data_IF_995917581845
#
_entry.id   IF_995917581845
#
_cell.length_a   1.000
_cell.length_b   1.000
_cell.length_c   1.000
_cell.angle_alpha   90.00
_cell.angle_beta   90.00
_cell.angle_gamma   90.00
#
_symmetry.space_group_name_H-M   'P 1'
#
loop_
_entity.id
_entity.type
_entity.pdbx_description
1 polymer ?
#
# COMPACT_ATOMS: atom_id res chain seq x y z
N UNK A 1 10.62 -23.59 -7.88
CA UNK A 1 10.31 -22.12 -7.18
C UNK A 1 8.46 -22.40 -6.93
N UNK A 2 8.25 -21.92 -5.83
CA UNK A 2 6.74 -21.97 -5.68
C UNK A 2 6.30 -20.74 -6.18
N UNK A 3 5.22 -20.51 -7.06
CA UNK A 3 4.70 -20.38 -8.04
C UNK A 3 4.48 -18.67 -7.18
N UNK A 4 4.72 -17.32 -7.70
CA UNK A 4 4.50 -16.22 -6.83
C UNK A 4 3.56 -15.85 -7.33
N UNK A 5 2.44 -15.27 -5.80
CA UNK A 5 1.30 -15.21 -6.15
C UNK A 5 1.05 -13.71 -6.31
N UNK A 6 0.54 -12.95 -7.45
CA UNK A 6 0.23 -11.15 -8.15
C UNK A 6 -1.14 -11.40 -8.20
N UNK A 7 -1.30 -9.66 -7.59
CA UNK A 7 -2.18 -9.10 -7.35
C UNK A 7 -2.52 -7.64 -7.60
N UNK A 8 -2.13 -7.13 -7.85
CA UNK A 8 -1.72 -5.66 -8.36
C UNK A 8 -2.53 -5.62 -9.74
N UNK A 9 -3.09 -4.83 -9.60
CA UNK A 9 -4.48 -4.75 -10.52
C UNK A 9 -4.38 -3.35 -11.12
N UNK A 10 -4.45 -2.90 -12.36
CA UNK A 10 -4.11 -1.74 -13.09
C UNK A 10 -5.10 -0.97 -13.00
N UNK A 11 -5.34 0.16 -12.07
CA UNK A 11 -6.02 1.17 -12.28
C UNK A 11 -6.20 2.14 -13.32
N UNK A 12 -8.03 2.46 -13.29
CA UNK A 12 -8.44 2.81 -14.57
C UNK A 12 -7.90 4.20 -14.61
N UNK A 13 -7.64 5.45 -15.67
CA UNK A 13 -7.17 6.68 -15.50
C UNK A 13 -8.11 7.31 -14.78
N UNK A 14 -8.14 8.33 -13.91
CA UNK A 14 -9.21 8.60 -13.69
C UNK A 14 -8.52 10.57 -13.78
N UNK A 15 -9.22 11.60 -14.41
CA UNK A 15 -8.61 13.06 -14.60
C UNK A 15 -9.22 13.50 -13.12
N UNK A 16 -9.22 13.32 -12.23
CA UNK A 16 -9.68 14.03 -10.76
C UNK A 16 -8.26 13.48 -10.27
N UNK A 17 -7.30 12.59 -10.19
CA UNK A 17 -6.37 12.41 -9.71
C UNK A 17 -5.63 12.87 -9.95
N UNK A 18 -4.68 13.89 -8.11
CA UNK A 18 -3.50 14.52 -8.33
C UNK A 18 -2.63 13.78 -9.12
N UNK A 19 -1.48 14.64 -9.47
CA UNK A 19 -0.58 14.46 -10.89
C UNK A 19 0.68 14.80 -10.01
N UNK A 20 1.73 14.38 -9.06
CA UNK A 20 2.89 14.94 -9.59
C UNK A 20 3.79 14.69 -10.63
N UNK A 21 3.86 15.81 -11.25
CA UNK A 21 4.38 16.57 -13.03
C UNK A 21 6.10 16.87 -12.47
N UNK A 22 7.37 16.58 -12.31
CA UNK A 22 8.15 17.60 -12.28
C UNK A 22 8.95 17.51 -13.92
N UNK A 23 9.80 18.39 -14.65
CA UNK A 23 10.33 18.78 -15.59
C UNK A 23 11.62 17.82 -14.68
N UNK A 24 12.28 17.29 -15.61
CA UNK A 24 13.68 17.16 -15.65
C UNK A 24 14.47 18.33 -14.92
N UNK A 25 15.09 17.56 -14.09
CA UNK A 25 15.84 18.18 -13.63
C UNK A 25 16.96 17.70 -12.85
N UNK A 26 18.71 18.44 -12.18
CA UNK A 26 19.06 17.20 -11.71
C UNK A 26 18.67 16.48 -10.35
N UNK A 27 19.02 15.46 -10.48
CA UNK A 27 18.84 14.69 -8.79
C UNK A 27 20.30 14.23 -8.52
N UNK A 28 20.31 14.24 -7.75
CA UNK A 28 21.44 12.93 -6.39
C UNK A 28 21.67 11.87 -7.60
N UNK A 29 22.94 11.24 -7.70
CA UNK A 29 22.84 9.65 -8.45
C UNK A 29 22.56 8.61 -7.71
N UNK A 30 22.34 9.22 -6.20
CA UNK A 30 21.66 8.00 -5.39
C UNK A 30 20.65 8.18 -4.32
N UNK A 31 20.03 7.86 -3.67
CA UNK A 31 18.90 8.43 -2.63
C UNK A 31 18.24 7.09 -2.25
N UNK A 32 18.12 7.25 -0.99
CA UNK A 32 17.52 6.02 0.03
C UNK A 32 16.78 6.90 1.38
N UNK A 33 15.41 6.16 1.37
CA UNK A 33 14.73 6.38 2.47
C UNK A 33 14.88 5.42 3.61
N UNK A 34 15.81 6.02 4.65
CA UNK A 34 16.05 5.54 5.86
C UNK A 34 15.04 4.73 6.71
N UNK A 35 16.01 3.82 7.66
CA UNK A 35 14.40 3.49 8.36
C UNK A 35 13.70 3.35 7.79
N UNK A 36 13.50 2.19 6.97
CA UNK A 36 12.44 1.51 6.05
C UNK A 36 11.75 0.05 7.01
N UNK A 37 10.38 0.01 7.30
CA UNK A 37 9.92 -0.89 8.05
C UNK A 37 10.18 -2.23 7.58
N UNK A 38 9.78 -3.44 8.54
CA UNK A 38 10.29 -4.77 8.75
C UNK A 38 9.90 -5.16 7.52
N UNK A 39 10.80 -6.48 6.46
CA UNK A 39 9.98 -7.12 5.40
C UNK A 39 8.70 -7.74 5.30
N UNK A 40 7.85 -7.73 5.05
CA UNK A 40 6.18 -8.28 4.95
C UNK A 40 6.49 -9.73 4.15
N UNK A 41 5.63 -10.58 4.59
CA UNK A 41 5.52 -11.75 3.42
C UNK A 41 3.91 -11.62 3.78
N UNK A 42 3.62 -11.81 2.44
CA UNK A 42 2.13 -12.34 1.51
C UNK A 42 2.20 -13.38 1.42
N UNK A 43 2.14 -14.42 1.94
CA UNK A 43 2.33 -15.76 1.63
C UNK A 43 1.39 -16.18 0.19
N UNK A 44 0.73 -16.94 0.19
CA UNK A 44 -0.25 -17.44 -1.30
C UNK A 44 -1.51 -16.63 -1.10
N UNK A 45 -1.45 -15.43 -0.58
CA UNK A 45 -2.58 -14.52 -1.17
C UNK A 45 -2.77 -13.06 -1.86
N UNK A 46 -3.27 -12.42 -2.79
CA UNK A 46 -2.85 -11.61 -3.56
C UNK A 46 -3.04 -10.11 -3.47
N UNK A 47 -2.16 -9.88 -1.85
CA UNK A 47 -2.64 -8.89 -1.15
C UNK A 47 -1.12 -8.03 -1.34
N UNK A 48 -0.16 -7.94 -2.22
CA UNK A 48 1.06 -7.47 -2.02
C UNK A 48 0.90 -5.85 -2.30
N UNK A 49 -0.64 -5.14 -2.64
CA UNK A 49 -0.77 -3.96 -2.59
C UNK A 49 -1.20 -3.61 -1.21
N UNK A 50 -1.73 -3.89 -0.57
CA UNK A 50 -1.83 -4.10 0.88
C UNK A 50 -0.75 -4.12 1.68
N UNK A 51 -0.15 -4.91 1.58
CA UNK A 51 1.25 -4.65 1.89
C UNK A 51 1.94 -3.64 1.74
N UNK A 52 2.26 -3.45 0.67
CA UNK A 52 3.12 -1.94 0.33
C UNK A 52 2.54 -0.75 0.73
N UNK A 53 1.33 -0.90 0.41
CA UNK A 53 0.54 0.51 0.96
C UNK A 53 0.84 0.14 3.22
N UNK A 54 0.61 -0.53 3.46
CA UNK A 54 0.79 -0.80 4.95
C UNK A 54 2.26 -0.66 5.70
N UNK A 55 3.46 -1.00 4.71
CA UNK A 55 4.81 -0.85 5.10
C UNK A 55 4.75 1.06 4.74
N UNK A 56 4.38 1.44 3.71
CA UNK A 56 4.27 2.99 3.53
C UNK A 56 4.13 3.42 4.60
N UNK A 57 3.03 3.38 5.16
CA UNK A 57 2.40 3.90 6.28
C UNK A 57 3.09 3.87 8.05
N UNK A 58 3.57 2.81 7.58
CA UNK A 58 4.04 2.06 8.93
C UNK A 58 5.61 3.84 9.17
N UNK A 59 5.93 3.56 7.85
CA UNK A 59 7.53 4.23 7.01
C UNK A 59 6.91 5.81 8.23
N UNK A 60 5.65 6.44 7.79
CA UNK A 60 5.21 7.60 8.00
C UNK A 60 5.27 7.44 9.81
N UNK A 61 4.82 6.84 10.18
CA UNK A 61 4.28 6.36 11.43
C UNK A 61 5.19 6.17 12.57
N UNK A 62 6.28 5.79 12.34
CA UNK A 62 7.41 5.45 12.83
C UNK A 62 8.21 6.85 12.69
N UNK A 63 7.99 7.24 11.48
CA UNK A 63 8.75 8.87 11.59
C UNK A 63 8.49 10.15 11.99
N UNK A 64 6.98 9.51 12.57
CA UNK A 64 6.30 10.99 13.20
C UNK A 64 6.09 10.29 14.98
N UNK A 65 6.30 8.97 15.37
CA UNK A 65 5.97 8.93 16.39
C UNK A 65 7.40 8.09 16.95
N UNK A 66 8.34 8.23 16.26
CA UNK A 66 9.84 7.47 16.78
C UNK A 66 9.96 6.35 17.10
N UNK A 67 8.40 5.46 16.71
CA UNK A 67 8.35 4.21 17.47
C UNK A 67 7.87 3.33 16.56
N UNK A 68 7.93 2.09 16.03
CA UNK A 68 7.78 1.35 15.03
C UNK A 68 6.37 0.26 15.62
N UNK A 69 5.18 0.68 14.90
CA UNK A 69 4.17 -0.10 14.83
C UNK A 69 3.27 -0.83 14.11
N UNK A 70 3.82 -2.32 14.00
CA UNK A 70 2.98 -3.21 12.77
C UNK A 70 1.76 -2.88 12.42
N UNK A 71 1.02 -2.19 11.12
CA UNK A 71 0.16 -1.97 11.30
C UNK A 71 -0.72 -3.84 10.13
N UNK A 72 -1.88 -3.32 10.16
CA UNK A 72 -2.76 -4.37 9.62
C UNK A 72 -3.04 -4.87 8.15
N UNK A 73 -2.18 -5.34 7.26
CA UNK A 73 -2.16 -5.31 5.69
C UNK A 73 -3.79 -5.99 5.44
N UNK A 74 -4.15 -6.85 6.56
CA UNK A 74 -5.41 -7.73 6.64
C UNK A 74 -6.63 -6.64 6.50
N UNK A 75 -6.50 -5.93 7.51
CA UNK A 75 -7.54 -4.36 7.27
C UNK A 75 -7.78 -3.99 6.34
N UNK A 76 -6.48 -3.25 5.27
CA UNK A 76 -6.50 -2.27 4.24
C UNK A 76 -6.77 -3.68 3.07
N UNK A 77 -6.48 -4.96 2.85
CA UNK A 77 -7.13 -5.64 2.30
C UNK A 77 -8.69 -6.44 2.24
N UNK A 78 -9.35 -6.22 3.37
CA UNK A 78 -10.43 -6.73 3.57
C UNK A 78 -11.70 -5.31 3.00
N UNK A 79 -10.92 -3.93 3.70
CA UNK A 79 -11.45 -2.71 3.58
C UNK A 79 -11.91 -2.93 1.96
N UNK A 80 -11.22 -3.52 1.06
CA UNK A 80 -11.42 -2.95 -0.27
C UNK A 80 -12.90 -3.79 -0.53
N UNK A 81 -13.22 -4.81 -0.46
CA UNK A 81 -14.47 -5.42 -0.18
C UNK A 81 -15.58 -4.69 0.38
N UNK A 82 -15.39 -4.05 1.75
CA UNK A 82 -16.37 -3.06 1.98
C UNK A 82 -16.47 -2.07 1.81
N UNK A 83 -15.78 -1.40 0.77
CA UNK A 83 -15.79 -0.24 -0.28
C UNK A 83 -16.15 -0.47 -1.51
N UNK A 84 -15.64 -1.42 -1.49
CA UNK A 84 -15.97 -1.66 -3.75
C UNK A 84 -16.32 -2.99 -4.31
N UNK A 85 -16.57 -3.61 -2.98
CA UNK A 85 -17.30 -5.13 -3.74
C UNK A 85 -16.51 -5.91 -3.98
N UNK A 86 -15.27 -6.31 -3.49
CA UNK A 86 -14.32 -6.80 -4.17
C UNK A 86 -13.67 -7.95 -3.17
N UNK A 87 -13.95 -9.04 -3.54
CA UNK A 87 -13.12 -10.49 -3.12
C UNK A 87 -11.79 -10.99 -3.79
N UNK A 88 -11.29 -10.83 -2.68
CA UNK A 88 -9.67 -11.76 -2.51
C UNK A 88 -9.35 -11.99 -4.49
N UNK A 89 -9.47 -10.75 -5.10
CA UNK A 89 -9.15 -11.07 -6.68
C UNK A 89 -7.78 -10.09 -7.29
N UNK A 90 -7.01 -9.71 -6.11
CA UNK A 90 -6.34 -8.82 -6.16
C UNK A 90 -7.19 -7.47 -5.77
N UNK A 91 -5.73 -5.98 -5.68
CA UNK A 91 -6.11 -5.02 -5.43
C UNK A 91 -5.85 -3.94 -6.64
N UNK A 92 -6.62 -2.73 -6.84
CA UNK A 92 -6.07 -1.65 -7.45
C UNK A 92 -5.14 -0.59 -6.73
N UNK A 93 -3.88 -0.39 -6.81
CA UNK A 93 -3.63 0.31 -5.67
C UNK A 93 -4.09 2.01 -5.78
N UNK A 94 -5.04 2.44 -6.72
CA UNK A 94 -5.83 3.65 -6.39
C UNK A 94 -6.81 3.45 -4.91
N UNK A 95 -7.30 2.13 -4.91
CA UNK A 95 -8.19 2.10 -4.44
C UNK A 95 -7.50 1.76 -2.71
N UNK A 96 -6.50 1.33 -2.30
CA UNK A 96 -5.28 1.11 -0.97
C UNK A 96 -5.12 2.73 -1.04
N UNK A 97 -4.91 3.14 -2.02
CA UNK A 97 -4.53 4.92 -1.62
C UNK A 97 -6.10 5.52 -0.69
N UNK A 98 -6.70 5.40 -1.64
CA UNK A 98 -8.54 6.01 -1.25
C UNK A 98 -8.96 5.37 0.19
N UNK A 99 -8.61 4.09 0.32
CA UNK A 99 -9.07 3.34 1.53
C UNK A 99 -8.14 4.25 2.93
N UNK A 100 -6.65 3.99 2.21
CA UNK A 100 -5.92 4.72 3.90
C UNK A 100 -5.91 6.09 4.12
N UNK A 101 -6.48 6.70 2.86
CA UNK A 101 -7.13 8.05 2.84
C UNK A 101 -8.11 8.57 4.10
N UNK A 102 -9.53 7.77 3.69
CA UNK A 102 -10.64 7.55 3.84
C UNK A 102 -10.78 7.07 5.61
N UNK A 103 -9.97 6.00 5.82
CA UNK A 103 -10.41 5.43 6.72
C UNK A 103 -8.79 5.01 7.83
N UNK A 104 -7.65 4.92 6.84
CA UNK A 104 -6.21 4.62 7.25
C UNK A 104 -5.79 3.49 7.21
N UNK A 105 -4.58 2.59 8.48
CA UNK A 105 -5.03 1.67 8.68
C UNK A 105 -4.95 1.50 9.76
N UNK A 106 -5.31 -0.10 10.87
CA UNK A 106 -5.72 -0.51 11.83
C UNK A 106 -4.20 -1.21 12.43
N UNK A 107 -3.49 -1.08 13.95
CA UNK A 107 -2.84 -2.17 14.22
C UNK A 107 -2.96 -3.29 13.77
N UNK A 108 -1.77 -3.95 13.65
CA UNK A 108 -1.94 -5.62 13.08
C UNK A 108 -2.72 -6.31 14.21
N UNK A 109 -2.31 -5.77 15.62
CA UNK A 109 -2.78 -6.68 16.96
C UNK A 109 -4.50 -6.40 17.18
N UNK A 110 -5.03 -4.85 16.55
CA UNK A 110 -6.65 -5.03 16.83
C UNK A 110 -7.17 -5.72 15.49
N UNK A 111 -6.50 -6.20 14.72
CA UNK A 111 -6.91 -7.04 13.00
C UNK A 111 -5.96 -8.05 12.91
N UNK A 112 -5.63 -8.93 14.07
CA UNK A 112 -4.95 -9.96 13.13
C UNK A 112 -5.79 -10.89 12.57
N UNK A 113 -5.31 -11.12 11.51
CA UNK A 113 -4.97 -12.51 10.34
C UNK A 113 -4.12 -13.41 10.33
N UNK A 114 -4.91 -14.67 9.89
CA UNK A 114 -3.33 -15.57 8.90
C UNK A 114 -3.08 -14.88 8.44
N UNK A 115 -1.69 -14.82 7.93
CA UNK A 115 -1.20 -14.72 6.81
C UNK A 115 -1.59 -15.52 5.47
N UNK A 116 -2.25 -16.88 5.77
CA UNK A 116 -2.72 -17.71 4.91
C UNK A 116 -3.88 -17.75 4.54
N UNK A 117 -5.09 -16.58 5.21
CA UNK A 117 -6.44 -16.34 4.97
C UNK A 117 -6.10 -14.97 5.62
N UNK A 118 -6.62 -13.98 4.59
CA UNK A 118 -6.99 -12.41 5.14
C UNK A 118 -7.95 -12.40 5.10
N UNK A 119 -8.20 -11.65 6.37
CA UNK A 119 -9.70 -10.97 7.00
C UNK A 119 -10.37 -10.30 5.46
N UNK A 120 -11.11 -11.64 4.47
CA UNK A 120 -11.85 -10.57 3.56
C UNK A 120 -12.91 -10.30 4.07
N UNK A 121 -13.42 -8.99 3.36
CA UNK A 121 -14.54 -8.20 3.33
C UNK A 121 -15.45 -9.01 4.69
N UNK A 122 -16.04 -9.51 4.03
CA UNK A 122 -17.04 -10.42 4.98
C UNK A 122 -16.31 -11.14 6.52
N UNK A 123 -15.25 -11.52 6.47
CA UNK A 123 -14.70 -11.73 7.31
C UNK A 123 -14.48 -10.30 8.67
N UNK A 124 -13.83 -9.31 7.96
CA UNK A 124 -13.82 -7.97 8.50
C UNK A 124 -15.03 -7.32 9.02
N UNK A 125 -15.75 -7.49 8.29
CA UNK A 125 -17.41 -7.06 9.16
C UNK A 125 -17.72 -7.15 10.30
N UNK A 126 -17.51 -8.63 10.70
CA UNK A 126 -17.92 -9.46 11.71
C UNK A 126 -16.97 -8.78 12.69
N UNK A 127 -15.72 -8.54 12.58
CA UNK A 127 -14.80 -7.82 13.81
C UNK A 127 -14.79 -6.07 13.82
N UNK A 128 -14.88 -5.67 12.68
CA UNK A 128 -14.71 -4.25 12.85
C UNK A 128 -15.57 -3.67 13.74
N UNK A 129 -15.11 -3.23 14.96
CA UNK A 129 -15.43 -2.10 15.94
C UNK A 129 -15.71 -1.09 15.99
N UNK A 130 -16.02 -0.05 16.69
CA UNK A 130 -15.61 1.39 16.68
C UNK A 130 -14.59 1.74 17.36
N UNK A 131 -13.77 0.80 18.09
CA UNK A 131 -12.28 1.20 18.87
C UNK A 131 -11.35 0.73 17.52
N UNK A 132 -11.67 -0.51 16.36
CA UNK A 132 -10.89 -0.75 15.33
C UNK A 132 -10.30 0.56 14.27
N UNK A 133 -11.93 1.14 13.97
CA UNK A 133 -12.01 1.75 13.31
C UNK A 133 -11.82 3.63 13.72
N UNK A 134 -11.65 3.67 14.93
CA UNK A 134 -11.05 5.04 15.76
C UNK A 134 -9.28 4.82 15.73
N UNK A 135 -9.07 3.77 16.00
CA UNK A 135 -7.74 3.66 15.56
C UNK A 135 -6.59 3.59 13.95
N UNK A 136 -7.44 2.72 12.99
CA UNK A 136 -7.49 3.05 11.99
C UNK A 136 -7.48 4.76 11.47
N UNK A 137 -8.34 5.31 11.81
CA UNK A 137 -8.14 6.45 11.86
C UNK A 137 -7.19 7.31 11.52
N UNK A 138 -6.67 6.69 13.01
CA UNK A 138 -5.02 8.03 13.73
C UNK A 138 -4.11 7.05 12.64
N UNK A 139 -4.46 6.49 11.60
CA UNK A 139 -3.15 6.53 10.98
C UNK A 139 -3.39 6.78 9.39
N UNK A 140 -3.88 7.72 8.98
CA UNK A 140 -4.68 7.94 7.95
C UNK A 140 -3.58 8.58 7.10
N UNK A 141 -3.18 9.25 5.72
CA UNK A 141 -3.10 9.94 5.38
C UNK A 141 -3.45 11.45 4.80
N UNK A 142 -2.92 12.24 4.47
CA UNK A 142 -3.54 13.57 3.92
C UNK A 142 -4.31 13.46 2.79
N UNK A 143 -3.26 12.93 2.03
CA UNK A 143 -3.53 12.55 0.25
C UNK A 143 -2.80 12.05 -0.14
N UNK A 144 -2.60 11.85 -1.41
CA UNK A 144 -2.19 10.80 -2.34
C UNK A 144 -2.16 11.29 -3.88
N UNK A 145 -0.94 11.32 -4.61
CA UNK A 145 -0.59 12.02 -5.98
C UNK A 145 -0.10 10.55 -6.75
N UNK A 146 -0.51 10.77 -8.12
CA UNK A 146 0.04 9.73 -9.01
C UNK A 146 1.05 10.23 -9.71
N UNK A 147 2.54 9.83 -9.82
CA UNK A 147 3.68 10.34 -10.04
C UNK A 147 3.73 9.89 -11.87
N UNK A 148 3.63 10.98 -12.50
CA UNK A 148 3.77 10.65 -13.90
C UNK A 148 4.87 10.18 -14.90
N UNK A 149 5.93 10.52 -13.71
CA UNK A 149 7.34 10.10 -14.85
C UNK A 149 8.21 9.62 -13.94
N UNK A 150 9.51 9.45 -14.10
CA UNK A 150 10.51 8.43 -13.16
C UNK A 150 10.81 9.61 -12.36
N UNK A 151 11.30 11.22 -12.47
CA UNK A 151 11.20 12.53 -11.98
C UNK A 151 10.23 12.46 -10.93
N UNK A 152 9.43 12.52 -11.36
CA UNK A 152 7.73 12.67 -10.04
C UNK A 152 8.38 11.89 -8.93
N UNK A 153 8.67 10.47 -9.59
CA UNK A 153 9.26 9.44 -8.55
C UNK A 153 10.43 9.84 -7.94
N UNK A 154 11.13 10.19 -8.20
CA UNK A 154 12.46 10.85 -7.44
C UNK A 154 12.07 12.01 -6.65
N UNK A 155 11.01 13.03 -7.14
CA UNK A 155 10.82 13.97 -5.87
C UNK A 155 10.02 13.75 -5.04
N UNK A 156 9.26 12.43 -5.16
CA UNK A 156 8.03 12.33 -4.14
C UNK A 156 8.80 11.60 -3.57
N UNK A 157 10.23 10.53 -3.52
CA UNK A 157 10.79 9.60 -2.28
C UNK A 157 11.73 10.93 -1.79
N UNK A 158 12.32 11.78 -2.12
CA UNK A 158 12.70 12.86 -1.41
C UNK A 158 12.24 13.94 -0.43
N UNK A 159 10.63 14.01 -0.96
CA UNK A 159 10.03 15.43 -0.11
C UNK A 159 9.25 14.30 0.78
N UNK A 160 8.47 13.68 0.26
CA UNK A 160 7.45 12.40 1.09
C UNK A 160 7.63 11.60 1.45
N UNK A 161 8.25 10.65 0.82
CA UNK A 161 8.87 9.37 1.10
C UNK A 161 8.87 8.36 0.50
N UNK A 162 8.25 6.85 0.63
CA UNK A 162 8.25 6.02 0.17
C UNK A 162 7.14 6.03 -0.64
N UNK A 163 7.34 5.25 -2.20
CA UNK A 163 6.69 5.27 -3.05
C UNK A 163 5.83 3.83 -3.01
N UNK A 164 4.36 3.88 -3.07
CA UNK A 164 3.60 2.37 -3.67
C UNK A 164 3.82 2.25 -5.51
N UNK A 165 4.59 1.35 -5.79
CA UNK A 165 4.88 0.85 -7.06
C UNK A 165 4.19 0.16 -7.71
N UNK A 166 3.54 -0.23 -8.85
CA UNK A 166 2.74 -1.33 -9.74
C UNK A 166 4.52 -1.57 -10.61
N UNK A 167 4.52 -3.16 -11.09
CA UNK A 167 5.08 -3.41 -12.02
C UNK A 167 4.21 -4.47 -12.71
N UNK A 168 5.11 -4.90 -13.64
CA UNK A 168 4.35 -6.27 -14.56
C UNK A 168 5.76 -7.30 -14.04
N UNK A 169 5.24 -8.28 -13.49
CA UNK A 169 6.15 -9.33 -13.18
C UNK A 169 6.08 -10.41 -13.88
N UNK A 170 7.01 -10.73 -14.57
CA UNK A 170 7.34 -11.77 -15.24
C UNK A 170 7.18 -12.69 -14.90
N UNK A 171 6.80 -14.24 -15.36
CA UNK A 171 6.81 -15.30 -14.19
C UNK A 171 8.18 -16.21 -14.22
N UNK A 172 8.68 -15.92 -15.84
CA UNK A 172 10.59 -16.24 -15.44
C UNK A 172 11.00 -14.98 -15.78
N UNK A 173 12.32 -15.07 -14.50
CA UNK A 173 12.77 -13.82 -14.15
C UNK A 173 14.22 -14.86 -13.23
N UNK A 174 14.93 -13.58 -12.61
CA UNK A 174 15.99 -14.28 -11.60
C UNK A 174 16.75 -12.72 -11.36
N UNK A 175 16.94 -12.66 -10.06
CA UNK A 175 18.25 -11.78 -9.42
C UNK A 175 19.10 -12.32 -10.03
N UNK A 176 20.04 -11.38 -10.30
CA UNK A 176 21.65 -11.52 -10.38
C UNK A 176 22.66 -11.21 -8.88
N UNK A 177 23.79 -11.40 -8.95
CA UNK A 177 24.57 -11.36 -7.63
C UNK A 177 24.33 -10.00 -6.60
N UNK A 178 23.70 -9.26 -7.32
CA UNK A 178 23.71 -8.23 -6.85
C UNK A 178 22.21 -7.50 -6.86
N UNK A 179 21.00 -8.86 -6.42
CA UNK A 179 19.72 -8.70 -6.72
C UNK A 179 19.36 -7.15 -7.43
N UNK A 180 19.32 -7.58 -8.65
CA UNK A 180 18.92 -6.63 -9.88
C UNK A 180 18.29 -7.75 -10.77
N UNK A 181 16.83 -7.44 -10.78
CA UNK A 181 16.21 -8.41 -11.19
C UNK A 181 16.19 -8.40 -12.95
N UNK A 182 15.65 -9.71 -13.72
CA UNK A 182 16.40 -9.64 -14.90
C UNK A 182 14.72 -10.56 -15.78
N UNK A 183 14.11 -10.49 -15.90
CA UNK A 183 12.72 -10.33 -16.69
C UNK A 183 12.75 -11.07 -18.29
N UNK A 184 12.49 -12.88 -18.25
CA UNK A 184 12.18 -12.67 -19.63
C UNK A 184 10.33 -12.28 -19.99
N UNK A 185 10.58 -11.05 -21.14
CA UNK A 185 9.97 -10.69 -21.46
C UNK A 185 8.81 -11.91 -21.89
N UNK A 186 8.97 -12.41 -22.83
CA UNK A 186 8.90 -13.21 -23.35
C UNK A 186 7.49 -13.99 -22.54
N UNK A 187 7.82 -14.53 -21.29
CA UNK A 187 7.08 -15.39 -20.85
C UNK A 187 5.69 -14.39 -20.23
N UNK A 188 4.64 -15.08 -19.41
CA UNK A 188 3.07 -14.62 -18.92
C UNK A 188 3.76 -14.06 -17.97
N UNK A 189 2.92 -13.02 -17.21
CA UNK A 189 3.24 -11.99 -16.29
C UNK A 189 1.79 -12.11 -15.80
N UNK A 190 1.91 -11.39 -14.47
CA UNK A 190 1.38 -10.68 -13.64
C UNK A 190 1.18 -9.20 -12.99
N UNK A 191 0.51 -8.45 -12.31
CA UNK A 191 0.72 -7.24 -11.48
C UNK A 191 1.08 -7.38 -10.57
N UNK A 192 2.06 -7.14 -10.59
CA UNK A 192 2.97 -7.04 -8.63
C UNK A 192 2.93 -5.66 -8.43
N UNK A 193 2.74 -5.53 -6.41
CA UNK A 193 3.32 -4.19 -5.67
C UNK A 193 3.83 -4.29 -4.98
N UNK A 194 4.64 -3.50 -4.98
CA UNK A 194 5.96 -3.35 -4.55
C UNK A 194 6.34 -1.91 -3.36
N UNK A 195 7.41 -1.59 -2.82
CA UNK A 195 7.34 -0.34 -2.53
C UNK A 195 9.04 0.09 -3.02
N UNK A 196 8.54 1.50 -3.54
CA UNK A 196 9.84 1.93 -3.98
C UNK A 196 10.55 2.68 -2.93
N UNK A 197 11.52 2.58 -2.32
CA UNK A 197 12.39 3.20 -1.06
C UNK A 197 13.84 4.03 -1.62
N UNK A 198 13.95 4.32 -2.92
CA UNK A 198 14.97 4.53 -3.63
C UNK A 198 15.83 4.05 -5.15
N UNK A 199 16.49 4.90 -5.04
CA UNK A 199 17.47 4.46 -6.26
C UNK A 199 18.94 4.42 -6.15
N UNK A 200 19.80 4.06 -7.28
CA UNK A 200 21.39 4.49 -7.35
C UNK A 200 21.60 3.87 -8.78
N UNK A 201 22.48 3.86 -9.38
CA UNK A 201 23.42 3.74 -10.80
C UNK A 201 22.49 2.56 -11.38
N UNK A 202 22.08 1.44 -10.95
CA UNK A 202 21.83 0.12 -11.62
C UNK A 202 20.43 0.38 -11.41
N UNK A 203 19.42 1.26 -10.97
CA UNK A 203 17.85 1.24 -10.48
C UNK A 203 16.97 1.74 -9.92
N UNK A 204 15.56 1.06 -9.37
CA UNK A 204 15.26 1.57 -7.89
C UNK A 204 15.43 0.29 -7.17
N UNK A 205 15.73 1.03 -5.78
CA UNK A 205 15.44 0.25 -4.79
C UNK A 205 14.25 0.30 -4.57
N UNK A 206 13.54 -1.26 -4.79
CA UNK A 206 12.16 -1.86 -4.07
C UNK A 206 12.49 -3.24 -3.11
N UNK A 207 11.61 -2.68 -2.01
CA UNK A 207 10.81 -3.88 -1.11
C UNK A 207 9.74 -4.20 -1.48
N UNK A 208 10.14 -5.61 -1.08
CA UNK A 208 9.09 -6.78 -1.66
C UNK A 208 8.34 -7.33 -0.29
N UNK A 209 7.08 -7.91 -0.99
CA UNK A 209 6.46 -8.67 0.27
C UNK A 209 6.03 -10.21 0.40
N UNK A 210 7.65 -10.81 -0.41
CA UNK A 210 7.62 -12.27 -0.49
C UNK A 210 8.53 -12.93 0.99
N UNK A 211 9.38 -11.74 2.46
CA UNK A 211 10.02 -12.46 2.96
C UNK A 211 11.26 -11.81 2.85
N UNK A 212 11.97 -12.10 3.82
CA UNK A 212 13.28 -11.78 4.09
C UNK A 212 14.41 -12.92 3.08
N UNK A 213 14.12 -13.76 2.48
CA UNK A 213 14.49 -14.89 2.09
C UNK A 213 14.33 -14.63 0.56
N UNK A 214 13.99 -13.39 0.01
CA UNK A 214 13.88 -12.77 -1.51
C UNK A 214 14.77 -12.12 -1.37
N UNK A 215 15.88 -11.55 -2.52
CA UNK A 215 16.88 -10.43 -2.81
C UNK A 215 17.54 -10.73 -1.80
N UNK A 216 18.28 -9.25 -1.81
CA UNK A 216 18.95 -8.95 -0.70
C UNK A 216 17.64 -8.54 0.35
N UNK A 217 17.70 -9.78 1.74
CA UNK A 217 16.65 -9.29 2.41
C UNK A 217 15.32 -9.30 2.42
N UNK A 218 14.98 -9.28 1.67
CA UNK A 218 13.51 -9.04 1.16
C UNK A 218 13.45 -7.74 -0.07
N UNK A 219 14.53 -7.58 -0.62
CA UNK A 219 14.66 -6.27 -1.24
C UNK A 219 15.57 -6.87 -3.11
N UNK A 220 15.13 -5.72 -3.93
CA UNK A 220 15.85 -6.10 -4.65
C UNK A 220 15.62 -4.51 -5.33
N UNK A 221 16.75 -4.67 -6.72
CA UNK A 221 17.04 -3.69 -7.57
C UNK A 221 16.26 -3.45 -8.62
N UNK A 222 15.24 -2.92 -9.48
CA UNK A 222 14.42 -2.72 -10.40
C UNK A 222 15.31 -1.75 -11.54
N UNK A 223 15.56 -2.51 -12.42
CA UNK A 223 16.35 -1.56 -13.65
C UNK A 223 15.31 -0.79 -14.09
N UNK A 224 15.94 0.28 -14.51
CA UNK A 224 15.41 2.06 -15.29
C UNK A 224 15.18 1.76 -16.62
N UNK A 225 15.19 0.38 -17.24
CA UNK A 225 14.88 -0.30 -18.81
C UNK A 225 13.36 -0.65 -18.34
N UNK A 226 13.15 -0.74 -17.01
CA UNK A 226 11.75 -1.79 -16.99
C UNK A 226 10.84 0.01 -16.51
N UNK A 227 9.50 -0.41 -16.72
CA UNK A 227 8.59 0.76 -16.21
C UNK A 227 7.58 0.34 -15.54
N UNK A 228 7.44 1.16 -14.37
CA UNK A 228 6.22 0.80 -13.49
C UNK A 228 4.93 1.26 -14.11
N UNK A 229 3.65 0.33 -14.09
CA UNK A 229 2.69 0.71 -14.63
C UNK A 229 1.71 2.07 -13.68
N UNK A 230 2.00 1.51 -12.80
CA UNK A 230 1.29 3.10 -11.73
C UNK A 230 2.49 3.42 -10.83
N UNK A 231 2.75 4.51 -10.26
CA UNK A 231 3.40 4.61 -8.86
C UNK A 231 2.61 6.02 -8.38
N UNK A 232 2.16 5.69 -7.04
CA UNK A 232 1.60 7.04 -6.15
C UNK A 232 2.51 7.33 -5.17
N UNK A 233 2.63 8.23 -4.59
CA UNK A 233 2.89 9.26 -3.41
C UNK A 233 1.55 9.28 -2.53
N UNK A 234 2.55 9.30 -1.49
CA UNK A 234 0.96 9.80 -0.04
C UNK A 234 1.67 10.87 0.13
N UNK A 235 1.09 11.61 0.79
CA UNK A 235 1.43 13.10 1.53
C UNK A 235 0.53 12.93 2.99
N UNK A 236 1.74 12.77 4.34
CA UNK A 236 1.13 12.44 5.46
C UNK A 236 0.43 14.40 5.86
N UNK A 237 -0.15 14.32 6.70
CA UNK A 237 -0.49 15.01 7.69
C UNK A 237 1.25 15.65 8.69
N UNK A 238 1.35 16.72 8.47
CA UNK A 238 2.23 16.83 9.72
C UNK A 238 1.73 17.41 10.79
N UNK A 239 1.75 16.78 11.47
CA UNK A 239 0.71 16.95 13.08
C UNK A 239 0.38 18.19 13.61
N UNK A 240 0.66 19.49 13.08
CA UNK A 240 0.87 20.99 13.29
C UNK A 240 0.04 21.55 12.81
N UNK A 241 -0.25 20.92 11.30
CA UNK A 241 -1.07 21.88 10.21
C UNK A 241 -2.83 21.67 9.87
N UNK A 242 -3.05 20.81 10.15
CA UNK A 242 -4.47 20.35 9.82
C UNK A 242 -5.23 19.92 11.23
N UNK A 243 -6.10 20.53 11.55
CA UNK A 243 -7.22 20.67 12.08
C UNK A 243 -8.62 20.54 11.23
N UNK A 244 -8.43 19.16 10.73
CA UNK A 244 -9.19 18.51 10.04
C UNK A 244 -10.52 18.57 10.52
N UNK A 245 -11.76 19.36 10.21
CA UNK A 245 -12.84 19.44 10.47
C UNK A 245 -13.22 18.21 10.95
N UNK A 246 -14.04 18.07 11.83
CA UNK A 246 -14.63 16.44 12.40
C UNK A 246 -15.38 16.11 11.08
N UNK A 247 -15.65 14.97 10.31
CA UNK A 247 -16.39 14.50 9.36
C UNK A 247 -17.26 13.62 10.07
N UNK A 248 -17.81 15.03 10.89
CA UNK A 248 -19.48 14.74 11.11
C UNK A 248 -20.16 13.86 10.00
N UNK A 249 -20.33 12.42 10.42
CA UNK A 249 -21.48 11.58 10.27
C UNK A 249 -22.03 11.11 9.29
N UNK A 250 -21.32 10.54 8.47
CA UNK A 250 -21.49 9.75 7.12
C UNK A 250 -21.75 8.31 8.23
N UNK A 251 -20.36 8.09 8.64
CA UNK A 251 -20.42 6.53 9.32
C UNK A 251 -21.00 6.75 10.29
N UNK A 252 -21.46 7.59 11.76
CA UNK A 252 -22.19 7.76 12.30
C UNK A 252 -23.58 7.34 11.93
N UNK A 253 -23.90 8.03 10.77
CA UNK A 253 -25.04 8.25 10.23
C UNK A 253 -25.56 6.93 9.78
N UNK A 254 -24.58 5.71 9.11
CA UNK A 254 -24.57 4.07 8.83
C UNK A 254 -24.77 3.43 9.96
N UNK A 255 -23.72 3.86 10.59
CA UNK A 255 -23.82 2.76 12.36
C UNK A 255 -25.47 3.06 13.09
N UNK A 256 -25.42 4.72 13.25
CA UNK A 256 -27.30 4.86 14.10
C UNK A 256 -28.13 3.94 12.66
N UNK A 257 -27.84 4.28 11.60
CA UNK A 257 -28.96 3.87 10.59
C UNK A 257 -29.15 2.00 10.70
N UNK A 258 -27.50 1.31 11.09
CA UNK A 258 -27.64 -0.07 10.83
C UNK A 258 -28.19 -0.68 12.03
N UNK A 259 -28.02 -0.05 13.40
CA UNK A 259 -28.32 -0.09 14.86
C UNK A 259 -29.80 0.00 14.84
N UNK A 260 -30.28 0.52 14.16
CA UNK A 260 -31.73 1.33 14.30
C UNK A 260 -32.87 -0.19 12.95
N UNK A 261 -31.92 -0.39 12.41
CA UNK A 261 -32.32 -2.21 11.64
C UNK A 261 -32.42 -2.85 12.29
N UNK A 262 -30.65 -3.16 13.01
CA UNK A 262 -30.58 -3.96 14.00
C UNK A 262 -32.10 -4.39 14.89
N UNK A 263 -32.20 -2.85 15.05
CA UNK A 263 -33.11 -3.40 16.72
C UNK A 263 -34.54 -3.51 15.90
N UNK A 264 -34.97 -2.85 15.10
CA UNK A 264 -35.85 -3.06 14.56
C UNK A 264 -35.84 -4.72 14.21
N UNK A 265 -35.33 -5.03 13.70
CA UNK A 265 -34.98 -6.59 13.62
C UNK A 265 -35.13 -7.52 14.78
N UNK A 266 -34.18 -7.23 15.77
CA UNK A 266 -34.53 -7.74 17.15
C UNK A 266 -35.70 -7.69 17.74
N UNK A 267 -36.71 -6.71 17.53
CA UNK A 267 -38.13 -6.37 18.53
C UNK A 267 -39.11 -6.87 17.46
N UNK A 268 -38.83 -7.88 16.84
CA UNK A 268 -39.97 -8.78 16.08
C UNK A 268 -39.95 -10.57 16.27
#
# INVERSE_FOLDING_TARGET
MKQQILGALLSKIDLRDYKITVAAQDFPKSYICKNMPPIKNQGSIKSCVAHATSTILEFFNEKEQGEYTELSTDFIYGMQDIMFNRKDSGMYLRDACRIVKEYGDAWKEKVSGNTEQPQCGENLRTILTEDIYTNANNQRIQSYARCTNPAAIKYALMNYGPVLGSIRWHHENYLDKDSVIHFDETSTYGGHAIVIYGWNEKGWLCQNSWGENYGEKGTFIFPYEYNFKEAWSFVDADSDDIKCPPRGNIIDLIYKLINVILNFIKGR
#
